data_IF_130190266579
#
_entry.id   IF_130190266579
#
_cell.length_a   1.000
_cell.length_b   1.000
_cell.length_c   1.000
_cell.angle_alpha   90.00
_cell.angle_beta   90.00
_cell.angle_gamma   90.00
#
_symmetry.space_group_name_H-M   'P 1'
#
loop_
_entity.id
_entity.type
_entity.pdbx_description
1 polymer ?
#
# COMPACT_ATOMS: atom_id res chain seq x y z
N UNK A 1 -2.03 -22.40 4.08
CA UNK A 1 -2.93 -21.79 5.32
C UNK A 1 -2.14 -20.22 5.61
N UNK A 2 -1.34 -20.06 5.61
CA UNK A 2 -1.07 -18.55 6.28
C UNK A 2 -0.79 -17.75 5.23
N UNK A 3 0.44 -18.03 3.98
CA UNK A 3 0.08 -16.89 2.88
C UNK A 3 -0.59 -16.84 1.95
N UNK A 4 -2.00 -17.39 2.19
CA UNK A 4 -2.97 -17.49 1.66
C UNK A 4 -3.91 -15.83 1.97
N UNK A 5 -4.09 -16.71 3.72
CA UNK A 5 -4.25 -15.04 4.79
C UNK A 5 -3.71 -13.83 4.24
N UNK A 6 -2.45 -13.77 4.59
CA UNK A 6 -1.71 -12.61 4.13
C UNK A 6 -1.86 -12.21 2.61
N UNK A 7 -1.88 -13.03 1.60
CA UNK A 7 -2.03 -12.28 0.68
C UNK A 7 -3.73 -11.40 0.27
N UNK A 8 -4.92 -12.18 1.00
CA UNK A 8 -6.21 -11.90 1.16
C UNK A 8 -6.24 -10.32 1.85
N UNK A 9 -5.25 -10.30 3.14
CA UNK A 9 -5.49 -9.39 4.04
C UNK A 9 -4.60 -8.16 3.33
N UNK A 10 -3.50 -8.24 2.17
CA UNK A 10 -2.65 -7.02 1.80
C UNK A 10 -3.13 -6.77 0.41
N UNK A 11 -3.85 -7.39 -0.07
CA UNK A 11 -5.10 -7.00 -1.46
C UNK A 11 -6.27 -6.49 -1.19
N UNK A 12 -7.04 -6.47 0.36
CA UNK A 12 -8.00 -5.54 1.19
C UNK A 12 -7.42 -4.53 1.61
N UNK A 13 -6.39 -4.65 2.30
CA UNK A 13 -5.66 -3.32 3.11
C UNK A 13 -5.44 -2.07 1.87
N UNK A 14 -4.75 -3.22 0.55
CA UNK A 14 -4.21 -2.31 -0.25
C UNK A 14 -5.46 -1.45 -1.22
N UNK A 15 -6.46 -2.24 -0.69
CA UNK A 15 -7.77 -1.82 -1.40
C UNK A 15 -8.21 -0.26 -0.95
N UNK A 16 -8.60 -0.68 0.33
CA UNK A 16 -9.12 0.71 1.11
C UNK A 16 -8.09 1.62 1.80
N UNK A 17 -6.85 1.38 1.21
CA UNK A 17 -5.81 2.63 0.99
C UNK A 17 -6.18 3.41 0.19
N UNK A 18 -6.04 2.55 -0.92
CA UNK A 18 -6.58 3.69 -2.20
C UNK A 18 -8.21 4.41 -2.33
N UNK A 19 -8.97 3.89 -1.70
CA UNK A 19 -10.23 4.75 -1.13
C UNK A 19 -10.17 5.75 -0.79
N UNK A 20 -8.95 5.89 0.13
CA UNK A 20 -9.06 7.38 0.69
C UNK A 20 -8.58 8.52 -0.23
N UNK A 21 -8.15 8.21 -1.33
CA UNK A 21 -7.91 9.28 -2.26
C UNK A 21 -9.38 10.33 -2.98
N UNK A 22 -10.11 9.68 -2.18
CA UNK A 22 -11.48 9.97 -2.86
C UNK A 22 -11.81 11.54 -1.62
N UNK A 23 -10.87 11.59 -0.36
CA UNK A 23 -11.06 12.66 0.08
C UNK A 23 -10.52 13.84 0.14
N UNK A 24 -9.33 13.50 -1.05
CA UNK A 24 -8.66 14.92 -1.83
C UNK A 24 -9.35 15.42 -2.68
N UNK A 25 -10.47 15.07 -3.42
CA UNK A 25 -11.86 15.96 -3.69
C UNK A 25 -12.25 17.36 -3.14
N UNK A 26 -12.71 17.03 -1.81
CA UNK A 26 -13.18 18.28 -1.26
C UNK A 26 -12.48 18.03 0.42
N UNK A 27 -11.12 18.93 0.58
CA UNK A 27 -10.56 18.11 1.33
C UNK A 27 -10.42 19.20 2.71
N UNK A 28 -10.30 18.51 4.18
CA UNK A 28 -10.79 20.08 5.16
C UNK A 28 -9.58 18.82 6.11
N UNK A 29 -9.56 20.02 7.29
CA UNK A 29 -8.93 19.62 8.42
C UNK A 29 -8.83 17.61 8.88
N UNK A 30 -9.97 17.82 9.12
CA UNK A 30 -10.86 16.57 9.34
C UNK A 30 -10.06 15.02 8.57
N UNK A 31 -10.06 15.89 7.19
CA UNK A 31 -10.02 14.51 6.32
C UNK A 31 -8.56 14.79 6.23
N UNK A 32 -7.66 15.48 6.27
CA UNK A 32 -6.22 15.45 6.35
C UNK A 32 -5.23 14.28 7.13
N UNK A 33 -6.01 14.64 8.28
CA UNK A 33 -5.96 14.14 9.70
C UNK A 33 -6.23 12.43 9.81
N UNK A 34 -7.37 12.52 9.19
CA UNK A 34 -7.93 11.19 8.86
C UNK A 34 -6.84 10.35 7.58
N UNK A 35 -6.76 10.58 6.85
CA UNK A 35 -5.74 10.24 5.89
C UNK A 35 -4.79 9.71 6.17
N UNK A 36 -3.88 11.01 7.15
CA UNK A 36 -2.55 10.68 8.25
C UNK A 36 -2.87 9.31 8.60
N UNK A 37 -3.26 9.40 9.68
CA UNK A 37 -3.81 8.47 10.96
C UNK A 37 -4.48 6.54 9.45
N UNK A 38 -4.91 6.48 8.68
CA UNK A 38 -5.53 6.31 7.85
C UNK A 38 -4.24 5.38 7.18
N UNK A 39 -3.35 6.17 6.26
CA UNK A 39 -2.06 5.90 5.53
C UNK A 39 -1.28 5.56 6.60
N UNK A 40 -0.83 5.53 7.74
CA UNK A 40 0.38 5.63 9.12
C UNK A 40 -0.29 3.43 9.65
N UNK A 41 -2.03 3.64 9.60
CA UNK A 41 -2.55 2.25 10.29
C UNK A 41 -1.96 1.56 8.78
N UNK A 42 -2.70 1.64 7.51
CA UNK A 42 -2.91 0.99 6.86
C UNK A 42 -1.26 0.07 6.14
N UNK A 43 -0.50 1.24 5.79
CA UNK A 43 0.83 1.03 5.39
C UNK A 43 2.03 0.39 6.86
N UNK A 44 1.56 0.25 7.62
CA UNK A 44 2.24 -1.10 8.78
C UNK A 44 1.33 -2.08 8.51
N UNK A 45 0.01 -2.68 8.57
CA UNK A 45 -0.87 -3.83 8.29
C UNK A 45 -0.12 -4.08 6.91
N UNK A 46 0.33 -3.70 5.83
CA UNK A 46 0.86 -3.87 4.97
C UNK A 46 1.74 -4.84 4.72
N UNK A 47 2.91 -3.60 5.42
CA UNK A 47 4.44 -4.48 5.76
C UNK A 47 4.25 -5.50 6.38
N UNK A 48 3.53 -5.37 8.10
CA UNK A 48 3.37 -6.78 8.45
C UNK A 48 3.26 -8.31 7.74
N UNK A 49 1.95 -8.25 7.01
CA UNK A 49 1.57 -8.92 5.76
C UNK A 49 2.56 -9.24 4.43
N UNK A 50 3.38 -8.16 3.98
CA UNK A 50 4.50 -8.23 2.84
C UNK A 50 5.90 -8.99 3.46
N UNK A 51 6.13 -8.53 5.16
CA UNK A 51 7.64 -9.54 5.23
C UNK A 51 7.32 -10.46 5.93
N UNK A 52 5.96 -10.53 6.34
CA UNK A 52 5.45 -12.20 6.48
C UNK A 52 5.87 -13.19 5.26
N UNK A 53 5.03 -12.79 4.00
CA UNK A 53 4.72 -13.41 2.95
C UNK A 53 6.39 -13.54 2.66
N UNK A 54 7.15 -12.46 2.02
CA UNK A 54 8.58 -12.35 2.00
C UNK A 54 9.33 -13.52 2.34
N UNK A 55 9.25 -13.49 4.26
CA UNK A 55 10.15 -14.45 4.65
C UNK A 55 9.89 -15.76 4.45
N UNK A 56 8.67 -16.25 3.94
CA UNK A 56 8.35 -17.57 3.94
C UNK A 56 8.74 -17.81 2.32
N UNK A 57 8.73 -16.43 1.34
CA UNK A 57 9.71 -17.12 0.20
C UNK A 57 10.90 -17.57 -0.35
N UNK A 58 11.17 -18.25 -1.64
CA UNK A 58 12.36 -18.73 -1.64
C UNK A 58 12.89 -17.85 -3.15
N UNK A 59 14.17 -17.32 -3.57
CA UNK A 59 14.40 -17.51 -4.83
C UNK A 59 14.04 -16.25 -5.32
N UNK A 60 13.36 -16.34 -6.52
CA UNK A 60 13.25 -15.29 -7.59
C UNK A 60 12.07 -14.81 -7.09
N UNK A 61 10.79 -15.55 -6.36
CA UNK A 61 9.31 -15.10 -5.79
C UNK A 61 10.06 -13.94 -4.70
N UNK A 62 10.91 -14.43 -3.48
CA UNK A 62 11.17 -13.99 -2.51
C UNK A 62 12.23 -12.39 -3.33
N UNK A 63 12.58 -12.39 -4.48
CA UNK A 63 13.26 -11.07 -4.66
C UNK A 63 12.78 -9.86 -5.55
N UNK A 64 11.77 -10.67 -6.65
CA UNK A 64 10.26 -10.00 -6.78
C UNK A 64 9.40 -9.31 -5.50
N UNK A 65 8.89 -9.52 -4.83
CA UNK A 65 7.97 -9.78 -3.79
C UNK A 65 9.07 -8.65 -2.83
N UNK A 66 10.22 -8.64 -2.23
CA UNK A 66 10.90 -7.65 -2.27
C UNK A 66 11.50 -6.14 -2.64
N UNK A 67 11.64 -6.74 -4.07
CA UNK A 67 11.32 -5.01 -4.94
C UNK A 67 10.30 -4.13 -5.10
N UNK A 68 9.05 -5.00 -5.12
CA UNK A 68 8.05 -4.54 -5.35
C UNK A 68 7.40 -3.69 -3.76
N UNK A 69 7.80 -4.39 -2.66
CA UNK A 69 7.75 -3.83 -1.21
C UNK A 69 8.25 -2.46 -1.12
N UNK A 70 10.08 -2.57 -1.44
CA UNK A 70 10.65 -1.66 -1.84
C UNK A 70 10.10 -0.56 -2.60
N UNK A 71 9.85 -0.71 -3.44
CA UNK A 71 8.96 0.12 -4.65
C UNK A 71 7.21 0.82 -3.49
N UNK A 72 6.99 -0.38 -3.10
CA UNK A 72 5.88 0.33 -2.42
C UNK A 72 6.34 1.24 -1.25
N UNK A 73 7.01 1.35 -0.78
CA UNK A 73 7.64 1.65 0.66
C UNK A 73 7.96 3.08 0.41
N UNK A 74 8.96 3.27 -1.02
CA UNK A 74 9.05 4.65 -1.23
C UNK A 74 8.31 5.64 -1.87
N UNK A 75 7.06 4.86 -2.48
CA UNK A 75 6.15 6.01 -2.95
C UNK A 75 5.03 6.11 -1.64
N UNK A 76 4.67 5.34 -0.51
CA UNK A 76 4.04 5.48 0.21
C UNK A 76 4.48 5.88 1.41
N UNK A 77 6.21 6.84 1.72
CA UNK A 77 6.59 7.65 2.09
C UNK A 77 6.44 8.79 1.16
N UNK A 78 6.65 9.08 0.16
CA UNK A 78 6.26 10.39 -0.41
C UNK A 78 4.93 10.55 -0.41
N UNK A 79 4.06 9.59 -0.44
CA UNK A 79 2.64 9.88 -0.27
C UNK A 79 2.23 10.46 1.18
N UNK A 80 2.51 9.86 2.16
CA UNK A 80 2.89 10.57 3.45
C UNK A 80 3.11 11.93 3.66
N UNK A 81 4.26 12.32 2.72
CA UNK A 81 4.59 13.77 3.21
C UNK A 81 4.03 14.81 2.57
N UNK A 82 3.16 13.95 0.93
CA UNK A 82 2.11 15.24 0.54
C UNK A 82 1.32 14.78 1.41
N UNK A 83 0.86 14.33 2.25
CA UNK A 83 -0.54 14.48 3.21
C UNK A 83 -0.14 15.28 4.12
N UNK A 84 0.81 14.95 4.73
CA UNK A 84 0.91 15.80 6.14
C UNK A 84 2.07 17.43 5.27
N UNK A 85 2.00 17.84 4.48
CA UNK A 85 2.18 19.19 3.38
C UNK A 85 0.94 19.32 2.67
N UNK A 86 -0.24 18.68 2.81
CA UNK A 86 -1.45 19.25 2.49
C UNK A 86 -1.17 19.74 0.79
N UNK A 87 -0.67 18.57 -0.02
CA UNK A 87 -0.63 19.45 -1.32
C UNK A 87 -1.39 17.95 -2.19
N UNK A 88 -2.28 18.61 -2.61
CA UNK A 88 -3.74 17.92 -3.37
C UNK A 88 -2.97 17.08 -4.33
N UNK A 89 -2.12 18.19 -5.20
CA UNK A 89 -1.32 17.54 -6.27
C UNK A 89 -0.36 16.53 -6.69
N UNK A 90 0.21 16.61 -5.46
CA UNK A 90 1.18 15.57 -4.81
C UNK A 90 0.82 14.26 -4.62
N UNK A 91 -0.54 14.03 -3.44
CA UNK A 91 -0.88 13.19 -3.29
C UNK A 91 -1.72 12.45 -4.38
N UNK A 92 -2.48 13.27 -5.03
CA UNK A 92 -2.83 12.44 -5.93
C UNK A 92 -1.48 11.89 -7.12
N UNK A 93 -0.68 12.52 -7.51
CA UNK A 93 0.19 11.65 -8.02
C UNK A 93 0.76 10.52 -7.38
N UNK A 94 0.72 10.48 -6.19
CA UNK A 94 1.50 9.39 -5.10
C UNK A 94 0.44 8.31 -4.67
N UNK A 95 -0.77 8.64 -4.93
CA UNK A 95 -2.24 7.41 -4.74
C UNK A 95 -1.62 7.11 -5.93
N UNK A 96 -1.43 7.43 -7.61
CA UNK A 96 -1.34 6.72 -8.85
C UNK A 96 -0.35 6.20 -8.42
N UNK A 97 1.01 6.12 -8.02
CA UNK A 97 2.26 5.74 -7.86
C UNK A 97 1.62 4.41 -7.29
N UNK A 98 1.27 4.67 -6.07
CA UNK A 98 0.99 3.56 -5.01
C UNK A 98 0.29 2.68 -5.52
N UNK A 99 -0.98 2.99 -6.35
CA UNK A 99 -1.69 1.83 -6.94
C UNK A 99 -1.53 1.05 -8.18
N UNK A 100 -0.60 1.49 -8.81
CA UNK A 100 0.58 0.67 -9.93
C UNK A 100 0.88 -0.20 -9.02
N UNK A 101 1.57 -0.31 -7.98
CA UNK A 101 2.73 -0.82 -7.45
C UNK A 101 1.78 -1.70 -6.71
N UNK A 102 0.68 -1.78 -6.31
CA UNK A 102 -0.02 -2.54 -5.25
C UNK A 102 -0.66 -3.63 -6.74
N UNK A 103 -1.32 -2.97 -7.66
CA UNK A 103 -1.71 -4.23 -8.72
C UNK A 103 -0.67 -4.83 -9.20
N UNK A 104 0.78 -4.72 -9.15
CA UNK A 104 1.79 -5.40 -9.80
C UNK A 104 2.10 -6.23 -8.08
N UNK A 105 1.65 -6.03 -7.35
CA UNK A 105 1.78 -7.06 -5.70
C UNK A 105 0.65 -7.89 -5.96
N UNK A 106 -0.59 -7.08 -6.19
CA UNK A 106 -1.91 -8.11 -6.22
C UNK A 106 -1.26 -9.39 -7.79
N UNK A 107 -0.86 -8.85 -8.71
CA UNK A 107 -0.63 -9.88 -9.21
C UNK A 107 0.90 -10.70 -8.80
N UNK A 108 1.50 -10.59 -8.59
CA UNK A 108 2.40 -11.14 -7.63
C UNK A 108 1.89 -12.49 -6.70
N UNK A 109 0.90 -11.85 -5.72
CA UNK A 109 -0.10 -12.81 -5.26
C UNK A 109 -1.20 -13.87 -5.41
N UNK A 110 -1.41 -13.74 -7.19
CA UNK A 110 -2.16 -14.07 -7.62
C UNK A 110 -2.22 -15.94 -7.13
N UNK A 111 -1.31 -16.66 -7.16
CA UNK A 111 -0.62 -18.03 -6.62
C UNK A 111 -1.46 -18.31 -5.48
N UNK A 112 -1.62 -17.36 -4.22
CA UNK A 112 -2.45 -17.30 -3.19
C UNK A 112 -3.71 -17.03 -2.95
N UNK A 113 -4.29 -16.39 -4.06
CA UNK A 113 -5.78 -15.88 -4.29
C UNK A 113 -6.51 -16.67 -5.00
N UNK A 114 -6.28 -17.87 -4.76
CA UNK A 114 -7.08 -18.93 -5.58
C UNK A 114 -7.44 -19.73 -4.88
#
# INVERSE_FOLDING_TARGET
MESKGCAHRIRNCGSELLTLEVHLTNVNENKWKLMENSLRLKSTFLYCDLNRLISNEKDERKELLTDLTNRLSRYLAKLDRAVKTRSVPLARIHYNDVAIVLREIEAALMPFLS
#
